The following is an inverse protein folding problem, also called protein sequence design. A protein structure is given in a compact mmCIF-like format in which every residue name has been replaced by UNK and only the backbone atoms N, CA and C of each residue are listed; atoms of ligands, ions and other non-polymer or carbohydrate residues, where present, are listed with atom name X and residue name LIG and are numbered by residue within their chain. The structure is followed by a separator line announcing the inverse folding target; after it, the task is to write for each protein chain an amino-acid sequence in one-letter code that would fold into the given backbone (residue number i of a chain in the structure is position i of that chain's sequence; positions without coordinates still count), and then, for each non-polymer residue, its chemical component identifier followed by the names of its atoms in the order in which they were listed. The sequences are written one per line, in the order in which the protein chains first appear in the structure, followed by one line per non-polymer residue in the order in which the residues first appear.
data_IF_993517829678
#
_entry.id   IF_993517829678
#
_cell.length_a   1.000
_cell.length_b   1.000
_cell.length_c   1.000
_cell.angle_alpha   90.00
_cell.angle_beta   90.00
_cell.angle_gamma   90.00
#
_symmetry.space_group_name_H-M   'P 1'
#
loop_
_entity.id
_entity.type
_entity.pdbx_description
1 polymer ?
#
# COMPACT_ATOMS: atom_id res chain seq x y z
N UNK A 1 25.49 7.32 -6.96
CA UNK A 1 24.47 7.29 -8.30
C UNK A 1 23.06 7.02 -8.76
N UNK A 2 22.55 8.46 -8.29
CA UNK A 2 21.09 8.56 -7.33
C UNK A 2 20.29 7.69 -8.96
N UNK A 3 19.70 6.70 -8.54
CA UNK A 3 18.51 6.48 -9.51
C UNK A 3 17.01 6.76 -9.30
N UNK A 4 16.51 7.64 -10.10
CA UNK A 4 15.34 8.46 -10.41
C UNK A 4 14.37 6.91 -10.64
N UNK A 5 13.59 6.41 -9.65
CA UNK A 5 12.61 5.29 -9.62
C UNK A 5 11.50 6.47 -10.66
N UNK A 6 11.40 7.01 -11.94
CA UNK A 6 10.61 7.02 -12.59
C UNK A 6 8.97 6.02 -12.81
N UNK A 7 8.17 6.02 -11.60
CA UNK A 7 7.19 5.28 -12.42
C UNK A 7 6.58 6.22 -13.14
N UNK A 8 6.04 6.07 -14.92
CA UNK A 8 5.79 6.78 -15.90
C UNK A 8 4.25 7.21 -15.38
N UNK A 9 3.74 8.36 -15.02
CA UNK A 9 3.17 9.84 -15.67
C UNK A 9 3.49 11.00 -14.85
N UNK A 10 4.22 11.63 -16.34
CA UNK A 10 4.31 12.79 -15.68
C UNK A 10 2.98 13.70 -15.14
N UNK A 11 3.67 14.82 -14.54
CA UNK A 11 2.67 15.95 -13.67
C UNK A 11 2.28 16.09 -12.93
N UNK A 12 2.68 15.82 -11.66
CA UNK A 12 1.58 16.16 -10.08
C UNK A 12 1.12 17.46 -10.39
N UNK A 13 0.10 17.59 -11.52
CA UNK A 13 -0.86 18.48 -11.14
C UNK A 13 -1.21 19.21 -9.75
N UNK A 14 -1.48 20.29 -9.39
CA UNK A 14 -1.75 20.85 -7.80
C UNK A 14 -2.89 20.47 -7.61
N UNK A 15 -3.84 19.86 -8.50
CA UNK A 15 -5.61 19.31 -8.40
C UNK A 15 -5.81 18.22 -8.57
N UNK A 16 -4.44 16.70 -8.79
CA UNK A 16 -4.76 15.42 -9.18
C UNK A 16 -5.64 15.19 -7.39
N UNK A 17 -6.70 14.21 -7.52
CA UNK A 17 -7.15 13.65 -6.50
C UNK A 17 -7.62 12.01 -6.62
N UNK A 18 -6.25 11.60 -6.28
CA UNK A 18 -6.14 9.85 -7.00
C UNK A 18 -5.51 9.47 -5.83
N UNK A 19 -6.17 8.27 -5.10
CA UNK A 19 -5.40 7.38 -3.82
C UNK A 19 -3.47 7.29 -4.37
N UNK A 20 -2.78 7.89 -3.18
CA UNK A 20 -1.24 7.42 -3.51
C UNK A 20 -0.48 8.59 -3.64
N UNK A 21 -1.09 9.26 -4.33
CA UNK A 21 -0.53 10.96 -5.04
C UNK A 21 -0.20 11.68 -3.66
N UNK A 22 0.80 12.67 -4.01
CA UNK A 22 1.60 13.83 -3.11
C UNK A 22 1.33 14.96 -3.59
N UNK A 23 0.78 15.99 -3.30
CA UNK A 23 0.92 17.42 -3.62
C UNK A 23 2.51 18.21 -3.83
N UNK A 24 3.17 17.46 -2.53
CA UNK A 24 4.64 17.70 -2.54
C UNK A 24 5.21 16.63 -2.47
N UNK A 25 6.91 16.58 -2.74
CA UNK A 25 7.94 15.58 -2.31
C UNK A 25 8.66 16.47 -1.28
N UNK A 26 8.31 15.55 0.18
CA UNK A 26 9.41 15.70 1.11
C UNK A 26 11.12 15.37 1.49
N UNK A 27 11.78 15.65 1.55
CA UNK A 27 13.29 15.15 2.18
C UNK A 27 12.77 15.14 3.59
N UNK A 28 13.73 13.99 4.06
CA UNK A 28 13.52 13.44 5.60
C UNK A 28 13.53 14.78 6.85
N UNK A 29 14.33 15.71 6.72
CA UNK A 29 14.38 16.57 7.50
C UNK A 29 12.68 17.26 7.60
N UNK A 30 12.26 17.91 6.03
CA UNK A 30 11.51 18.36 5.65
C UNK A 30 10.04 17.27 6.46
N UNK A 31 9.84 16.13 6.14
CA UNK A 31 9.13 15.07 7.01
C UNK A 31 8.97 14.89 8.26
N UNK A 32 10.34 15.06 8.94
CA UNK A 32 10.03 15.57 10.87
C UNK A 32 9.88 16.42 10.98
N UNK A 33 9.91 17.88 10.36
CA UNK A 33 9.27 19.12 10.70
C UNK A 33 7.87 19.27 10.18
N UNK A 34 7.36 18.64 9.20
CA UNK A 34 5.99 18.36 9.58
C UNK A 34 5.92 17.61 10.32
N UNK A 35 6.16 16.53 10.64
CA UNK A 35 5.55 15.52 11.96
C UNK A 35 5.30 15.99 13.39
N UNK A 36 6.44 17.22 13.63
CA UNK A 36 6.94 18.03 14.65
C UNK A 36 5.12 18.55 14.66
N UNK A 37 5.20 19.70 13.61
CA UNK A 37 3.82 20.76 13.36
C UNK A 37 2.68 19.75 14.27
N UNK A 38 2.39 18.67 13.47
CA UNK A 38 1.29 17.86 13.58
C UNK A 38 1.24 17.08 14.97
N UNK A 39 1.95 17.02 15.58
CA UNK A 39 2.08 16.28 16.76
C UNK A 39 1.38 17.26 17.50
N UNK A 40 2.01 18.66 17.54
CA UNK A 40 1.59 19.95 18.17
C UNK A 40 0.37 20.37 18.21
N UNK A 41 -0.48 20.14 16.61
CA UNK A 41 -1.39 20.13 16.05
C UNK A 41 -3.04 19.68 16.32
N UNK A 42 -2.38 18.25 16.67
CA UNK A 42 -3.22 17.26 16.67
C UNK A 42 -2.70 16.06 17.65
N UNK A 43 -3.29 16.25 19.27
CA UNK A 43 -3.14 15.25 20.26
C UNK A 43 -3.71 13.79 20.37
N UNK A 44 -4.18 13.35 19.30
CA UNK A 44 -4.70 11.64 19.10
C UNK A 44 -4.10 11.47 18.05
N UNK A 45 -2.93 12.02 17.33
CA UNK A 45 -2.03 11.73 16.37
C UNK A 45 -1.19 10.39 17.00
N UNK A 46 -1.20 8.88 16.10
CA UNK A 46 -0.78 7.97 16.94
C UNK A 46 0.14 7.18 16.06
N UNK A 47 -0.09 7.63 14.67
CA UNK A 47 0.59 6.99 13.39
C UNK A 47 1.30 7.60 12.41
N UNK A 48 2.51 7.14 12.07
CA UNK A 48 3.16 7.86 10.94
C UNK A 48 3.64 6.82 9.59
N UNK A 49 2.86 6.99 8.70
CA UNK A 49 2.78 6.26 7.79
C UNK A 49 3.90 6.56 6.63
N UNK A 50 4.60 6.00 5.98
CA UNK A 50 5.18 5.88 4.74
C UNK A 50 4.57 5.03 3.37
N UNK A 51 3.66 6.01 2.59
CA UNK A 51 3.12 5.30 1.34
C UNK A 51 3.14 5.80 0.29
N UNK A 52 3.89 6.79 0.14
CA UNK A 52 4.28 7.01 -1.24
C UNK A 52 4.90 8.71 -1.46
N UNK A 53 4.86 9.26 -2.47
CA UNK A 53 4.67 8.62 -4.01
C UNK A 53 5.11 7.37 -4.43
N UNK A 54 5.25 6.33 -4.93
CA UNK A 54 6.06 5.56 -5.51
C UNK A 54 6.22 4.24 -4.64
N UNK A 55 7.18 3.58 -4.81
CA UNK A 55 7.79 2.64 -3.92
C UNK A 55 8.70 2.13 -2.48
N UNK A 56 8.11 2.27 -1.23
CA UNK A 56 8.38 3.31 -0.38
C UNK A 56 9.98 2.23 0.35
N UNK A 57 10.07 1.01 -0.08
CA UNK A 57 10.83 0.25 0.08
C UNK A 57 12.24 0.40 -0.73
N UNK A 58 11.90 1.29 -1.74
CA UNK A 58 13.27 1.26 -3.39
C UNK A 58 13.78 2.75 -3.06
N UNK A 59 13.38 3.63 -1.87
CA UNK A 59 13.96 4.81 -1.55
C UNK A 59 14.47 5.09 -0.18
N UNK A 60 15.65 5.32 -0.19
CA UNK A 60 16.44 5.41 0.72
C UNK A 60 15.88 6.64 1.82
N UNK A 61 15.15 7.48 1.65
CA UNK A 61 15.05 8.29 2.24
C UNK A 61 13.63 8.11 3.10
N UNK A 62 13.04 6.92 2.83
CA UNK A 62 12.15 5.82 3.79
C UNK A 62 12.18 5.56 5.05
N UNK A 63 13.68 5.06 5.11
CA UNK A 63 14.34 4.86 6.00
C UNK A 63 15.09 5.69 7.06
N UNK A 64 15.77 6.71 6.49
CA UNK A 64 15.95 7.84 6.86
C UNK A 64 14.95 8.95 7.35
N UNK A 65 14.07 9.04 6.97
CA UNK A 65 12.87 9.57 7.65
C UNK A 65 12.10 8.51 8.69
N UNK A 66 12.06 7.13 8.63
CA UNK A 66 11.34 6.45 9.77
C UNK A 66 12.44 7.18 10.85
N UNK A 67 13.74 6.33 10.97
CA UNK A 67 15.09 6.75 12.15
C UNK A 67 15.08 7.93 12.71
N UNK A 68 14.75 9.09 11.97
CA UNK A 68 14.60 10.19 12.60
C UNK A 68 13.21 10.61 13.16
N UNK A 69 12.02 10.14 12.67
CA UNK A 69 10.67 9.76 13.47
C UNK A 69 10.96 9.29 14.81
N UNK A 70 11.54 8.21 14.60
CA UNK A 70 11.80 7.15 15.61
C UNK A 70 12.84 7.48 16.69
N UNK A 71 13.82 8.23 16.42
CA UNK A 71 14.54 8.80 17.81
C UNK A 71 14.08 10.25 18.44
N UNK A 72 12.99 10.69 17.37
CA UNK A 72 12.21 11.94 18.65
C UNK A 72 10.88 11.40 18.88
N UNK A 73 10.03 10.67 18.53
CA UNK A 73 9.03 9.91 18.74
C UNK A 73 8.56 8.34 18.95
N UNK A 74 9.64 7.75 19.89
CA UNK A 74 9.52 6.49 19.46
C UNK A 74 8.14 5.76 20.27
N UNK A 75 7.63 6.80 20.74
CA UNK A 75 6.28 6.22 21.11
C UNK A 75 4.53 5.96 20.15
N UNK A 76 5.49 6.62 19.11
CA UNK A 76 4.88 7.10 17.53
C UNK A 76 4.77 5.28 16.77
N UNK A 77 3.53 4.55 16.62
CA UNK A 77 3.67 3.98 15.62
C UNK A 77 3.61 4.05 14.44
N UNK A 78 4.95 3.73 13.46
CA UNK A 78 5.29 3.40 12.03
C UNK A 78 4.87 2.64 11.32
N UNK A 79 4.50 2.91 10.23
CA UNK A 79 4.02 1.82 9.46
C UNK A 79 4.45 2.38 7.98
N UNK A 80 4.58 1.15 6.74
CA UNK A 80 4.74 1.12 5.69
C UNK A 80 4.05 0.56 4.53
N UNK A 81 3.47 1.23 3.97
CA UNK A 81 3.25 0.30 2.26
C UNK A 81 4.14 0.12 0.97
N UNK A 82 3.71 -1.08 1.13
CA UNK A 82 5.27 -1.35 -0.03
C UNK A 82 4.22 -2.71 -1.26
N UNK A 83 5.24 -2.82 -2.45
CA UNK A 83 4.43 -3.80 -3.46
C UNK A 83 4.71 -5.02 -2.65
N UNK A 84 5.65 -5.15 -1.66
CA UNK A 84 6.51 -5.98 -1.36
C UNK A 84 7.70 -6.58 -1.97
N UNK A 85 8.33 -5.99 -2.93
CA UNK A 85 9.13 -6.68 -4.23
C UNK A 85 10.62 -6.83 -3.43
N UNK A 86 10.93 -6.10 -2.68
CA UNK A 86 12.01 -5.54 -2.11
C UNK A 86 12.00 -5.75 -0.46
N UNK A 87 10.74 -6.57 -0.15
CA UNK A 87 10.49 -6.41 1.16
C UNK A 87 11.29 -7.50 2.23
N UNK A 88 11.70 -8.83 1.00
CA UNK A 88 12.46 -10.19 1.92
C UNK A 88 14.12 -9.40 2.25
N UNK A 89 14.55 -8.47 1.52
CA UNK A 89 15.64 -7.51 1.42
C UNK A 89 15.60 -6.37 2.24
N UNK A 90 15.05 -5.93 3.07
CA UNK A 90 14.18 -4.83 4.09
C UNK A 90 13.55 -4.94 4.88
N UNK A 91 13.27 -5.97 5.05
CA UNK A 91 12.57 -6.54 6.95
C UNK A 91 13.30 -5.74 7.69
N UNK A 92 14.68 -6.54 8.09
CA UNK A 92 15.49 -6.33 9.05
C UNK A 92 15.78 -4.53 9.45
N UNK A 93 16.00 -4.04 8.31
CA UNK A 93 16.23 -2.35 8.23
C UNK A 93 14.63 -1.96 8.75
N UNK A 94 13.47 -2.14 8.48
CA UNK A 94 12.49 -1.78 8.69
C UNK A 94 12.02 -2.02 10.25
N UNK A 95 12.69 -3.28 10.77
CA UNK A 95 12.79 -3.52 12.64
C UNK A 95 13.48 -2.08 13.02
N UNK A 96 15.11 -2.39 12.76
CA UNK A 96 15.81 -0.98 13.21
C UNK A 96 15.35 0.67 12.97
N UNK A 97 14.36 0.39 12.40
CA UNK A 97 13.95 1.67 12.20
C UNK A 97 12.68 2.22 13.01
N UNK A 98 12.31 0.90 13.79
CA UNK A 98 11.11 1.21 14.84
C UNK A 98 9.75 0.71 14.67
N UNK A 99 9.86 0.10 12.67
CA UNK A 99 8.37 -0.04 12.05
C UNK A 99 7.79 -1.15 13.00
N UNK A 100 5.95 -1.10 12.76
CA UNK A 100 5.11 -2.35 13.60
C UNK A 100 4.41 -2.87 12.71
N UNK A 101 4.19 -2.37 11.45
CA UNK A 101 3.36 -2.34 10.61
C UNK A 101 3.67 -2.06 9.31
N UNK A 102 3.62 -3.21 8.26
CA UNK A 102 3.81 -3.52 6.98
C UNK A 102 2.47 -3.50 6.20
N UNK A 103 1.71 -3.35 5.07
CA UNK A 103 0.75 -3.10 4.14
C UNK A 103 1.39 -3.77 2.91
N UNK A 104 1.60 -5.07 2.51
CA UNK A 104 1.90 -5.17 1.27
C UNK A 104 0.72 -5.22 0.27
N UNK A 105 0.78 -4.99 -0.89
CA UNK A 105 -0.21 -5.09 -2.12
C UNK A 105 -0.03 -6.36 -2.79
N UNK A 106 -0.58 -6.99 -2.65
CA UNK A 106 -0.55 -8.38 -3.85
C UNK A 106 -1.92 -8.62 -4.61
N UNK A 107 -1.81 -8.61 -5.65
CA UNK A 107 -3.10 -8.41 -6.81
C UNK A 107 -3.09 -10.11 -7.42
N UNK A 108 -2.68 -10.82 -7.19
CA UNK A 108 -2.53 -11.81 -8.32
C UNK A 108 -1.53 -12.99 -7.19
N UNK A 109 -2.18 -13.96 -7.64
CA UNK A 109 -0.91 -15.32 -7.24
C UNK A 109 -0.50 -16.39 -8.32
N UNK A 110 -1.18 -16.53 -9.39
CA UNK A 110 -1.08 -16.96 -10.68
C UNK A 110 0.28 -15.56 -11.59
N UNK A 111 1.22 -15.96 -12.15
CA UNK A 111 1.88 -15.29 -12.70
C UNK A 111 0.93 -14.68 -14.17
N UNK A 112 0.26 -15.56 -14.99
CA UNK A 112 -0.62 -15.34 -15.93
C UNK A 112 -1.34 -14.10 -15.82
N UNK A 113 -2.08 -14.23 -14.49
CA UNK A 113 -2.97 -13.41 -13.67
C UNK A 113 -2.16 -11.76 -13.92
N UNK A 114 -1.21 -11.99 -13.02
CA UNK A 114 -0.23 -10.88 -12.67
C UNK A 114 0.52 -10.50 -14.11
N UNK A 115 0.66 -10.90 -14.43
CA UNK A 115 1.20 -10.61 -16.43
C UNK A 115 0.11 -9.70 -16.74
N UNK A 116 -1.02 -9.73 -16.50
CA UNK A 116 -2.41 -9.02 -17.15
C UNK A 116 -2.55 -7.33 -15.98
N UNK A 117 -1.66 -7.52 -14.91
CA UNK A 117 -1.79 -6.41 -14.06
C UNK A 117 -0.73 -5.76 -13.92
N UNK A 118 0.66 -6.24 -14.07
CA UNK A 118 1.91 -5.39 -14.16
C UNK A 118 2.46 -5.46 -15.48
N UNK A 119 3.14 -4.39 -16.09
CA UNK A 119 3.59 -4.22 -17.22
C UNK A 119 5.19 -4.77 -17.03
N UNK A 120 5.62 -4.41 -16.01
CA UNK A 120 7.61 -4.72 -16.15
C UNK A 120 7.31 -4.40 -14.47
N UNK A 121 8.52 -5.59 -14.38
CA UNK A 121 9.58 -5.41 -12.70
C UNK A 121 10.97 -5.40 -13.07
N UNK A 122 11.25 -4.17 -11.95
CA UNK A 122 12.71 -3.60 -12.11
C UNK A 122 12.82 -4.20 -10.87
N UNK A 123 14.04 -5.14 -10.73
CA UNK A 123 14.35 -6.32 -9.49
C UNK A 123 16.26 -6.29 -10.02
N UNK A 124 16.70 -5.22 -8.92
CA UNK A 124 18.31 -5.35 -9.14
C UNK A 124 18.36 -4.70 -10.38
N UNK A 125 19.24 -4.56 -11.08
CA UNK A 125 20.06 -4.32 -12.48
C UNK A 125 19.25 -4.74 -13.74
N UNK A 126 18.14 -5.81 -13.25
CA UNK A 126 17.81 -6.10 -14.39
C UNK A 126 16.02 -5.71 -14.31
N UNK A 127 15.48 -5.61 -15.89
CA UNK A 127 14.04 -5.73 -15.67
C UNK A 127 13.26 -6.42 -16.39
N UNK A 128 12.28 -7.10 -16.00
CA UNK A 128 11.78 -8.30 -16.19
C UNK A 128 10.26 -7.93 -17.07
N UNK A 129 9.46 -8.72 -17.98
CA UNK A 129 8.39 -8.48 -18.25
C UNK A 129 7.49 -9.38 -18.40
N UNK A 130 6.23 -9.56 -18.65
CA UNK A 130 5.06 -10.66 -18.55
C UNK A 130 5.28 -11.50 -17.22
N UNK A 131 4.92 -12.76 -17.33
CA UNK A 131 4.70 -14.18 -16.82
C UNK A 131 6.19 -13.76 -16.23
N UNK A 132 7.58 -13.82 -16.59
CA UNK A 132 9.11 -13.47 -15.69
C UNK A 132 8.80 -12.70 -14.92
N UNK A 133 8.36 -11.90 -14.86
CA UNK A 133 8.44 -10.50 -14.00
C UNK A 133 7.42 -10.98 -13.11
N UNK A 134 6.20 -11.37 -13.07
CA UNK A 134 5.12 -11.58 -12.49
C UNK A 134 5.55 -12.86 -11.34
N UNK A 135 6.58 -13.87 -11.92
CA UNK A 135 6.49 -14.55 -11.05
C UNK A 135 7.59 -13.72 -10.20
N UNK A 136 8.89 -13.21 -10.28
CA UNK A 136 9.92 -12.11 -9.60
C UNK A 136 9.06 -11.78 -8.44
N UNK A 137 7.88 -10.96 -8.82
CA UNK A 137 7.39 -10.06 -8.01
C UNK A 137 6.47 -11.36 -6.81
N UNK A 138 5.75 -12.19 -7.46
CA UNK A 138 4.92 -12.95 -6.71
C UNK A 138 5.45 -13.81 -5.76
N UNK A 139 6.75 -14.00 -5.92
CA UNK A 139 7.90 -14.50 -5.00
C UNK A 139 8.31 -13.93 -4.24
N UNK A 140 9.16 -12.69 -4.28
CA UNK A 140 9.19 -12.00 -3.18
C UNK A 140 8.04 -11.35 -2.44
N UNK A 141 6.62 -11.20 -2.65
CA UNK A 141 6.04 -10.90 -2.13
C UNK A 141 5.84 -11.47 -0.76
N UNK A 142 5.49 -13.09 -1.24
CA UNK A 142 4.90 -13.71 -0.23
C UNK A 142 5.95 -13.99 0.69
N UNK A 143 7.86 -14.39 -0.22
CA UNK A 143 8.53 -14.27 1.22
C UNK A 143 8.24 -13.35 2.06
N UNK A 144 8.41 -12.09 1.65
CA UNK A 144 8.41 -10.77 2.45
C UNK A 144 7.45 -10.85 3.64
N UNK A 145 6.57 -10.93 3.10
CA UNK A 145 5.17 -11.37 4.11
C UNK A 145 5.39 -12.15 4.77
N UNK A 146 5.89 -13.43 4.66
CA UNK A 146 6.77 -14.47 5.58
C UNK A 146 7.68 -13.68 6.75
N UNK A 147 8.86 -13.17 6.26
CA UNK A 147 9.83 -12.72 6.94
C UNK A 147 9.70 -11.59 7.59
N UNK A 148 8.75 -11.00 7.13
CA UNK A 148 7.98 -9.64 8.22
C UNK A 148 7.26 -10.21 9.29
N UNK A 149 6.42 -11.17 9.06
CA UNK A 149 5.89 -11.80 10.15
C UNK A 149 6.69 -12.53 11.07
N UNK A 150 7.66 -13.33 10.69
CA UNK A 150 8.23 -13.77 11.64
C UNK A 150 9.28 -13.42 12.66
N UNK A 151 9.40 -11.67 11.57
CA UNK A 151 10.46 -10.90 12.11
C UNK A 151 9.30 -10.07 13.73
N UNK A 152 8.25 -10.42 13.74
CA UNK A 152 7.12 -9.81 14.64
C UNK A 152 6.75 -8.25 13.95
N UNK A 153 6.60 -8.64 12.77
CA UNK A 153 5.90 -7.00 11.93
C UNK A 153 3.99 -7.65 11.59
N UNK A 154 3.07 -6.49 12.21
CA UNK A 154 1.64 -7.05 11.81
C UNK A 154 1.62 -6.50 9.90
N UNK A 155 2.07 -8.03 9.49
CA UNK A 155 1.63 -7.63 7.84
C UNK A 155 -0.21 -7.36 7.90
N UNK A 156 -0.23 -6.21 7.15
CA UNK A 156 -1.59 -6.42 6.34
C UNK A 156 -1.27 -6.53 4.98
N UNK A 157 -2.64 -7.00 4.35
CA UNK A 157 -2.58 -7.21 2.67
C UNK A 157 -3.43 -6.29 2.04
N UNK A 158 -2.83 -5.40 1.29
CA UNK A 158 -4.08 -5.10 0.24
C UNK A 158 -4.31 -5.59 -1.25
N UNK A 159 -5.59 -5.52 -1.57
CA UNK A 159 -6.10 -6.39 -2.98
C UNK A 159 -6.17 -5.19 -3.74
N UNK A 160 -6.41 -4.92 -4.38
CA UNK A 160 -7.57 -4.25 -5.72
C UNK A 160 -8.40 -5.42 -6.70
N UNK A 161 -9.46 -5.33 -6.09
CA UNK A 161 -10.38 -6.15 -7.05
C UNK A 161 -10.73 -6.07 -8.34
N UNK A 162 -10.28 -6.78 -9.21
CA UNK A 162 -10.54 -6.39 -10.64
C UNK A 162 -11.31 -7.25 -11.33
N UNK A 163 -12.52 -7.09 -11.33
CA UNK A 163 -13.57 -8.36 -11.63
C UNK A 163 -12.92 -9.37 -12.69
N UNK A 164 -12.73 -8.81 -13.49
CA UNK A 164 -12.67 -9.90 -14.96
C UNK A 164 -11.29 -10.24 -15.35
N UNK A 165 -10.08 -9.58 -14.03
CA UNK A 165 -8.65 -10.12 -13.75
C UNK A 165 -8.57 -11.20 -12.76
N UNK A 166 -8.80 -10.74 -11.67
CA UNK A 166 -8.60 -11.37 -10.38
C UNK A 166 -9.57 -11.95 -9.26
N UNK A 167 -10.80 -11.67 -9.57
CA UNK A 167 -11.64 -12.21 -8.97
C UNK A 167 -11.53 -13.62 -8.28
N UNK A 168 -11.34 -14.75 -8.90
CA UNK A 168 -11.02 -16.09 -8.72
C UNK A 168 -9.70 -16.22 -8.24
N UNK A 169 -9.10 -15.40 -7.78
CA UNK A 169 -7.82 -14.86 -6.99
C UNK A 169 -7.83 -14.74 -5.47
N UNK A 170 -8.94 -14.12 -5.42
CA UNK A 170 -9.19 -13.45 -4.30
C UNK A 170 -9.07 -14.45 -2.98
N UNK A 171 -9.62 -15.89 -2.86
CA UNK A 171 -9.61 -17.06 -1.79
C UNK A 171 -8.41 -17.76 -1.76
N UNK A 172 -7.29 -17.46 -2.81
CA UNK A 172 -6.11 -18.18 -2.31
C UNK A 172 -5.19 -17.15 -2.64
N UNK A 173 -4.93 -15.87 -2.61
CA UNK A 173 -4.14 -14.58 -2.16
C UNK A 173 -4.26 -14.29 -0.90
N UNK A 174 -6.00 -14.85 0.08
CA UNK A 174 -6.08 -14.58 1.01
C UNK A 174 -5.71 -15.78 1.97
N UNK A 175 -5.64 -17.08 1.25
CA UNK A 175 -5.39 -18.18 1.82
C UNK A 175 -3.49 -18.10 2.23
N UNK A 176 -3.25 -17.74 0.92
CA UNK A 176 -1.69 -17.88 0.67
C UNK A 176 -1.24 -16.68 1.45
N UNK A 177 -1.88 -15.87 1.81
CA UNK A 177 -0.81 -14.62 2.55
C UNK A 177 -1.60 -14.98 4.39
N UNK A 178 -2.57 -15.13 4.49
CA UNK A 178 -2.75 -16.04 5.96
C UNK A 178 -1.40 -17.30 6.56
N UNK A 179 -1.06 -17.82 5.76
CA UNK A 179 -0.12 -19.24 5.63
C UNK A 179 1.07 -18.75 5.78
N UNK A 180 1.41 -17.82 5.13
CA UNK A 180 2.82 -16.52 5.36
C UNK A 180 2.70 -15.63 6.35
N UNK A 181 1.26 -15.22 7.50
CA UNK A 181 1.47 -14.62 8.79
C UNK A 181 0.73 -13.30 8.42
N UNK A 182 0.54 -13.46 7.43
CA UNK A 182 -0.63 -11.60 7.40
C UNK A 182 -1.89 -11.77 8.66
N UNK A 183 -2.17 -10.32 9.02
CA UNK A 183 -3.39 -10.79 10.21
C UNK A 183 -4.27 -10.06 9.78
N UNK A 184 -4.63 -9.21 8.69
CA UNK A 184 -5.40 -8.47 8.10
C UNK A 184 -5.09 -8.24 6.57
N UNK A 185 -6.43 -8.48 5.87
CA UNK A 185 -6.25 -8.25 4.00
C UNK A 185 -7.74 -6.92 4.54
N UNK A 186 -7.41 -6.26 3.11
CA UNK A 186 -8.36 -5.32 3.16
C UNK A 186 -8.25 -4.85 1.26
N UNK A 187 -9.57 -5.47 0.94
CA UNK A 187 -10.00 -5.57 -0.37
C UNK A 187 -10.63 -4.20 -1.36
N UNK A 188 -9.90 -3.48 -1.96
CA UNK A 188 -9.87 -2.32 -2.46
C UNK A 188 -10.74 -2.07 -3.46
N UNK A 189 -11.81 -1.73 -4.30
CA UNK A 189 -12.23 -1.67 -5.35
C UNK A 189 -11.18 -0.46 -6.41
N UNK A 190 -11.44 -1.80 -7.44
CA UNK A 190 -10.53 -0.64 -8.61
C UNK A 190 -11.19 0.63 -9.20
N UNK A 191 -10.11 1.65 -9.62
CA UNK A 191 -10.45 3.16 -9.57
C UNK A 191 -9.89 2.61 -11.15
N UNK A 192 -10.72 2.71 -11.82
CA UNK A 192 -10.66 2.96 -14.04
C UNK A 192 -10.48 3.61 -14.11
N UNK A 193 -8.15 3.97 -14.59
CA UNK A 193 -7.31 4.98 -14.89
C UNK A 193 -6.23 4.43 -15.35
N UNK A 194 -5.76 5.29 -16.04
CA UNK A 194 -4.13 4.50 -16.80
C UNK A 194 -4.69 3.41 -17.56
N UNK A 195 -4.16 2.41 -17.68
CA UNK A 195 -4.20 1.08 -18.14
C UNK A 195 -5.20 0.37 -18.33
N UNK A 196 -5.95 0.77 -17.04
CA UNK A 196 -7.04 0.08 -17.14
C UNK A 196 -8.20 1.12 -16.95
N UNK A 197 -8.23 2.31 -18.08
CA UNK A 197 -9.42 3.09 -18.11
C UNK A 197 -10.36 2.16 -18.65
N UNK A 198 -10.34 1.17 -19.52
CA UNK A 198 -11.39 0.52 -19.94
C UNK A 198 -12.06 -1.01 -19.42
N UNK A 199 -11.12 -1.14 -17.92
CA UNK A 199 -11.92 -2.00 -17.05
C UNK A 199 -13.35 -1.59 -16.10
N UNK A 200 -13.89 -2.28 -15.72
CA UNK A 200 -14.99 -1.69 -14.79
C UNK A 200 -14.74 -1.73 -13.21
N UNK A 201 -15.05 -0.52 -12.88
CA UNK A 201 -14.89 -1.08 -11.11
C UNK A 201 -16.17 -2.02 -10.55
N UNK A 202 -15.29 -2.94 -9.53
CA UNK A 202 -16.63 -3.78 -9.40
C UNK A 202 -17.60 -3.34 -8.54
N UNK A 203 -18.64 -4.18 -8.63
CA UNK A 203 -20.41 -3.84 -8.09
C UNK A 203 -19.92 -4.03 -6.69
N UNK A 204 -20.97 -3.82 -6.00
CA UNK A 204 -21.43 -3.83 -4.55
C UNK A 204 -21.77 -5.15 -3.84
N UNK A 205 -22.04 -6.31 -5.05
CA UNK A 205 -22.15 -7.36 -4.67
C UNK A 205 -20.96 -8.50 -4.39
N UNK A 206 -20.26 -8.08 -6.07
CA UNK A 206 -18.81 -8.81 -5.61
C UNK A 206 -17.57 -7.75 -5.06
N UNK A 207 -17.93 -6.82 -4.55
CA UNK A 207 -17.24 -6.57 -3.90
C UNK A 207 -16.96 -7.45 -2.16
N UNK A 208 -18.50 -7.52 -1.62
CA UNK A 208 -19.15 -8.28 -0.57
C UNK A 208 -18.86 -9.64 -0.83
N UNK A 209 -18.81 -10.49 -2.01
CA UNK A 209 -18.24 -11.94 -2.34
C UNK A 209 -16.72 -11.97 -2.20
N UNK A 210 -16.28 -11.34 -2.62
CA UNK A 210 -14.47 -11.14 -2.60
C UNK A 210 -14.23 -11.16 -0.97
N UNK A 211 -14.96 -10.27 -0.71
CA UNK A 211 -14.74 -10.20 1.12
C UNK A 211 -14.81 -11.55 1.41
N UNK A 212 -16.16 -12.00 1.54
CA UNK A 212 -17.02 -12.94 1.89
C UNK A 212 -15.72 -14.46 1.69
N UNK A 213 -15.11 -14.47 0.81
CA UNK A 213 -14.37 -15.22 0.00
C UNK A 213 -13.05 -15.45 1.33
N UNK A 214 -12.51 -14.33 1.20
CA UNK A 214 -11.34 -13.94 1.99
C UNK A 214 -11.20 -13.96 3.34
N UNK A 215 -12.62 -13.58 4.01
CA UNK A 215 -12.89 -13.96 5.33
C UNK A 215 -12.72 -15.34 5.43
N UNK A 216 -13.07 -16.18 4.76
CA UNK A 216 -12.38 -17.68 5.67
C UNK A 216 -11.21 -17.74 5.91
N UNK A 217 -10.15 -16.66 5.68
CA UNK A 217 -8.88 -17.21 5.88
C UNK A 217 -7.91 -15.49 6.68
N UNK A 218 -8.27 -14.71 6.41
CA UNK A 218 -8.10 -13.43 6.51
C UNK A 218 -9.58 -12.70 7.23
N UNK A 219 -9.38 -11.82 8.61
CA UNK A 219 -10.56 -10.61 8.55
C UNK A 219 -10.31 -9.63 7.62
N UNK A 220 -11.03 -9.17 7.55
CA UNK A 220 -11.37 -8.15 6.12
C UNK A 220 -12.01 -6.46 6.66
N UNK A 221 -10.81 -5.49 6.43
CA UNK A 221 -10.91 -4.37 6.30
C UNK A 221 -12.08 -3.42 5.79
N UNK A 222 -12.97 -2.39 6.45
CA UNK A 222 -14.61 -2.41 5.02
C UNK A 222 -14.43 -0.91 5.12
N UNK A 223 -13.49 -0.32 5.97
CA UNK A 223 -13.67 1.51 6.29
C UNK A 223 -12.23 2.16 5.06
N UNK A 224 -11.73 1.55 3.94
CA UNK A 224 -10.73 2.21 3.63
C UNK A 224 -11.36 3.17 2.57
N UNK A 225 -10.94 4.23 2.42
CA UNK A 225 -10.93 5.78 1.94
C UNK A 225 -10.32 5.81 0.50
N UNK A 226 -9.70 4.90 0.25
CA UNK A 226 -8.69 5.19 -0.51
C UNK A 226 -6.99 6.27 -0.65
N UNK A 227 -6.70 6.35 0.49
CA UNK A 227 -6.28 7.54 0.90
C UNK A 227 -5.18 8.29 0.38
N UNK A 228 -4.77 9.53 -0.07
CA UNK A 228 -3.25 10.15 -0.90
C UNK A 228 -2.36 9.38 -0.40
N UNK A 229 -1.22 9.66 -0.81
CA UNK A 229 0.28 9.54 0.17
C UNK A 229 0.48 10.74 1.07
N UNK A 230 0.05 12.27 0.88
CA UNK A 230 0.03 13.64 2.06
C UNK A 230 -0.99 13.33 2.76
N UNK A 231 -2.07 12.50 3.11
CA UNK A 231 -3.70 12.50 3.77
C UNK A 231 -3.19 12.60 5.43
N UNK A 232 -3.63 13.83 5.87
CA UNK A 232 -3.28 13.79 7.70
C UNK A 232 -4.47 14.35 8.26
N UNK A 233 -4.43 13.04 9.23
CA UNK A 233 -5.53 13.68 10.28
C UNK A 233 -6.49 12.38 10.73
N UNK A 234 -7.35 12.17 11.14
CA UNK A 234 -8.06 10.88 11.26
C UNK A 234 -8.90 10.72 9.93
N UNK A 235 -8.95 9.30 9.02
CA UNK A 235 -9.73 9.17 8.35
C UNK A 235 -11.11 8.80 8.63
N UNK A 236 -11.82 10.31 7.62
CA UNK A 236 -13.37 10.20 7.46
C UNK A 236 -13.62 11.28 8.94
N UNK A 237 -12.62 11.87 9.07
CA UNK A 237 -13.30 13.43 9.70
C UNK A 237 -12.34 14.44 8.97
N UNK A 238 -12.07 14.02 8.00
CA UNK A 238 -11.74 15.14 7.23
C UNK A 238 -12.49 16.47 6.97
N UNK A 239 -12.37 17.69 6.64
CA UNK A 239 -12.90 19.13 6.75
C UNK A 239 -14.33 18.85 5.82
N UNK A 240 -15.43 19.02 5.59
CA UNK A 240 -17.15 19.44 4.24
C UNK A 240 -15.84 19.95 3.32
N UNK A 241 -15.90 19.07 2.13
CA UNK A 241 -15.26 19.48 1.52
C UNK A 241 -13.90 18.58 0.73
N UNK A 242 -13.40 18.38 1.56
CA UNK A 242 -11.93 16.97 1.18
C UNK A 242 -12.16 16.29 -0.13
N UNK A 243 -11.49 16.81 -1.29
CA UNK A 243 -11.70 15.82 -1.95
C UNK A 243 -11.53 13.92 -1.97
N UNK A 244 -11.92 13.69 -0.89
CA UNK A 244 -11.91 12.08 -0.98
C UNK A 244 -13.59 11.94 -0.42
N UNK A 245 -13.85 13.06 -0.35
CA UNK A 245 -15.79 12.59 -0.99
C UNK A 245 -16.06 12.71 -2.53
N UNK A 246 -15.62 11.50 -3.48
CA UNK A 246 -16.24 11.10 -4.37
C UNK A 246 -17.53 10.98 -3.65
N UNK A 247 -19.10 11.47 -4.52
CA UNK A 247 -19.87 10.97 -3.67
C UNK A 247 -20.19 9.78 -3.16
N UNK A 248 -21.03 9.94 -2.05
CA UNK A 248 -20.58 8.69 -0.81
C UNK A 248 -21.44 7.28 -1.83
N UNK A 249 -20.72 6.53 -2.08
CA UNK A 249 -20.99 5.37 -1.64
C UNK A 249 -21.38 4.67 -0.74
N UNK A 250 -22.41 3.92 -1.00
CA UNK A 250 -23.41 3.40 0.54
C UNK A 250 -22.76 2.65 1.42
N UNK A 251 -21.21 2.47 0.81
CA UNK A 251 -20.45 1.42 1.32
C UNK A 251 -19.79 2.99 3.17
N UNK A 252 -20.19 3.68 3.50
CA UNK A 252 -19.45 5.05 4.10
C UNK A 252 -20.59 5.08 5.08
N UNK A 253 -21.88 4.64 5.35
CA UNK A 253 -22.85 4.60 6.39
C UNK A 253 -22.52 3.73 6.99
N UNK A 254 -22.62 3.76 8.76
CA UNK A 254 -21.93 3.49 10.04
C UNK A 254 -22.65 1.86 9.87
#
# INVERSE_FOLDING_TARGET
MQYPVQLLHTETGKCEHRPGVAGVILNPQEALVRVDKYIKEMPHLRVVGIAGPGESLANEETFETLRLVHEKYPELIKCVASNGLLLPEKVDRLVEVGVTSVTVTINAVDPEVAARIYSFVRYHDKTYRGVEGAKVLIENQFLGVKKASDEGLNVKVNTVLIPEINFEEIKEIARRSSDCGAILMNIIPLIPLNRFETERAPECDELTMARTLAEEFLPQFRLCRQCRADAIGIPGMEPCGSPVQQKGTEYYHA
#
